data_IF_406723219532
#
_entry.id   IF_406723219532
#
_cell.length_a   1.000
_cell.length_b   1.000
_cell.length_c   1.000
_cell.angle_alpha   90.00
_cell.angle_beta   90.00
_cell.angle_gamma   90.00
#
_symmetry.space_group_name_H-M   'P 1'
#
loop_
_entity.id
_entity.type
_entity.pdbx_description
1 polymer ?
#
# COMPACT_ATOMS: atom_id res chain seq x y z
N UNK A 1 -26.20 28.26 -0.21
CA UNK A 1 -25.74 27.56 -0.61
C UNK A 1 -25.51 26.54 -0.18
N UNK A 2 -25.54 26.02 -0.39
CA UNK A 2 -24.71 25.35 0.17
C UNK A 2 -23.93 24.40 0.07
N UNK A 3 -23.13 24.24 0.00
CA UNK A 3 -22.58 23.70 -0.06
C UNK A 3 -22.68 22.89 0.15
N UNK A 4 -23.16 21.78 -0.32
CA UNK A 4 -22.54 20.33 0.15
C UNK A 4 -21.65 19.60 -0.52
N UNK A 5 -20.65 20.15 -1.16
CA UNK A 5 -19.96 19.45 -1.94
C UNK A 5 -18.78 18.99 -0.81
N UNK A 6 -17.92 17.82 -0.45
CA UNK A 6 -17.54 17.22 0.15
C UNK A 6 -16.17 18.32 -0.05
N UNK A 7 -15.31 18.51 1.40
CA UNK A 7 -14.14 18.96 1.43
C UNK A 7 -13.12 18.42 0.05
N UNK A 8 -12.63 19.39 -0.62
CA UNK A 8 -11.36 18.65 -1.28
C UNK A 8 -10.39 17.67 -0.66
N UNK A 9 -9.83 16.85 -1.00
CA UNK A 9 -8.90 16.27 -0.44
C UNK A 9 -7.74 16.92 -0.35
N UNK A 10 -6.67 16.80 0.36
CA UNK A 10 -6.02 18.00 1.02
C UNK A 10 -4.68 17.03 0.58
N UNK A 11 -3.31 16.78 0.26
CA UNK A 11 -2.11 16.33 0.82
C UNK A 11 -0.94 16.79 1.18
N UNK A 12 -0.40 15.98 2.24
CA UNK A 12 0.63 16.81 2.70
C UNK A 12 1.92 15.12 3.05
N UNK A 13 3.29 15.73 3.52
CA UNK A 13 4.34 14.77 4.03
C UNK A 13 3.65 13.59 4.72
N UNK A 14 4.05 12.64 5.16
CA UNK A 14 3.24 11.79 6.49
C UNK A 14 4.56 12.40 7.64
N UNK A 15 3.48 12.60 8.96
CA UNK A 15 4.04 12.86 9.55
C UNK A 15 4.93 12.01 10.30
N UNK A 16 6.11 12.56 11.01
CA UNK A 16 6.99 11.19 11.26
C UNK A 16 6.73 10.32 12.23
N UNK A 17 5.70 10.47 13.39
CA UNK A 17 5.22 9.55 14.17
C UNK A 17 4.69 8.71 13.57
N UNK A 18 3.91 9.06 12.31
CA UNK A 18 2.70 7.75 11.72
C UNK A 18 4.04 7.19 10.85
N UNK A 19 5.14 8.02 10.12
CA UNK A 19 5.87 7.64 9.44
C UNK A 19 6.46 6.06 10.12
N UNK A 20 6.90 6.79 11.49
CA UNK A 20 8.00 5.72 12.56
C UNK A 20 6.85 4.44 12.61
N UNK A 21 5.37 4.14 12.78
CA UNK A 21 4.65 3.29 12.91
C UNK A 21 4.49 2.22 11.60
N UNK A 22 4.46 3.27 10.61
CA UNK A 22 4.69 2.49 9.35
C UNK A 22 5.76 1.47 9.31
N UNK A 23 7.29 2.30 9.67
CA UNK A 23 8.22 1.88 9.27
C UNK A 23 8.67 0.53 10.42
N UNK A 24 7.40 0.51 11.80
CA UNK A 24 7.39 -0.84 12.86
C UNK A 24 6.70 -1.45 12.42
N UNK A 25 5.38 -1.35 11.48
CA UNK A 25 4.91 -2.51 11.20
C UNK A 25 5.65 -3.24 10.13
N UNK A 26 6.31 -2.54 9.32
CA UNK A 26 7.05 -3.36 7.83
C UNK A 26 8.06 -4.18 8.61
N UNK A 27 9.15 -3.56 9.69
CA UNK A 27 9.68 -4.51 10.59
C UNK A 27 9.27 -5.22 11.04
N UNK A 28 8.39 -5.42 11.33
CA UNK A 28 7.85 -6.64 12.34
C UNK A 28 7.12 -7.69 11.17
N UNK A 29 7.15 -7.23 10.36
CA UNK A 29 6.75 -7.97 8.72
C UNK A 29 8.15 -8.79 8.35
N UNK A 30 9.11 -7.94 8.52
CA UNK A 30 10.25 -8.54 7.67
C UNK A 30 10.98 -9.36 8.87
N UNK A 31 10.79 -9.37 9.96
CA UNK A 31 10.75 -10.56 11.12
C UNK A 31 10.45 -11.97 10.80
N UNK A 32 9.06 -11.54 10.69
CA UNK A 32 8.39 -12.79 9.99
C UNK A 32 8.70 -12.92 9.54
N UNK A 33 8.82 -12.94 7.94
CA UNK A 33 9.24 -13.30 6.64
C UNK A 33 10.49 -14.28 6.79
N UNK A 34 11.74 -13.57 7.48
CA UNK A 34 13.25 -14.18 7.86
C UNK A 34 12.73 -15.30 8.47
N UNK A 35 11.81 -15.45 9.41
CA UNK A 35 12.15 -16.80 10.27
C UNK A 35 11.25 -17.77 9.49
N UNK A 36 10.42 -17.52 8.76
CA UNK A 36 9.42 -18.26 7.35
C UNK A 36 10.20 -18.54 6.62
N UNK A 37 11.22 -17.87 5.61
CA UNK A 37 11.77 -17.98 4.50
C UNK A 37 12.96 -17.42 4.84
N UNK A 38 13.94 -18.33 5.94
CA UNK A 38 15.25 -18.16 6.12
C UNK A 38 16.49 -17.55 5.02
N UNK A 39 16.64 -16.64 5.12
CA UNK A 39 17.69 -15.63 3.91
C UNK A 39 17.26 -14.59 3.52
N UNK A 40 15.10 -14.80 3.35
CA UNK A 40 14.27 -13.89 2.56
C UNK A 40 14.36 -12.51 3.58
N UNK A 41 15.00 -10.95 2.80
CA UNK A 41 14.32 -9.87 3.13
C UNK A 41 13.91 -9.15 2.06
N UNK A 42 12.98 -8.17 2.73
CA UNK A 42 12.34 -7.15 1.68
C UNK A 42 13.16 -5.87 1.11
N UNK A 43 13.11 -5.80 0.49
CA UNK A 43 14.19 -5.16 -0.50
C UNK A 43 13.22 -3.37 -0.98
N UNK A 44 12.19 -3.32 -0.86
CA UNK A 44 11.66 -1.94 -1.22
C UNK A 44 11.76 -1.69 -2.46
N UNK A 45 11.78 -3.16 -3.55
CA UNK A 45 11.74 -3.43 -4.66
C UNK A 45 10.17 -4.08 -5.57
N UNK A 46 10.62 -4.25 -6.95
CA UNK A 46 9.75 -5.06 -7.20
C UNK A 46 10.16 -6.80 -7.27
N UNK A 47 11.53 -6.88 -6.83
CA UNK A 47 11.40 -8.09 -6.08
C UNK A 47 11.08 -8.77 -4.82
N UNK A 48 10.29 -8.00 -4.41
CA UNK A 48 9.21 -8.10 -3.65
C UNK A 48 8.48 -8.80 -3.33
N UNK A 49 7.41 -8.69 -4.90
CA UNK A 49 6.69 -9.22 -5.05
C UNK A 49 6.14 -10.70 -4.94
N UNK A 50 7.06 -11.43 -5.48
CA UNK A 50 6.98 -12.96 -5.13
C UNK A 50 6.91 -13.28 -3.66
N UNK A 51 8.12 -12.72 -2.73
CA UNK A 51 8.39 -12.59 -1.54
C UNK A 51 6.98 -12.94 -0.89
N UNK A 52 6.06 -11.43 -1.09
CA UNK A 52 4.81 -11.06 -0.26
C UNK A 52 3.71 -12.18 -0.94
N UNK A 53 4.25 -13.05 -2.17
CA UNK A 53 3.17 -13.77 -2.51
C UNK A 53 3.72 -15.09 -1.92
N UNK A 54 4.35 -15.62 -1.17
CA UNK A 54 4.96 -16.47 -0.31
C UNK A 54 4.18 -16.82 0.78
N UNK A 55 3.92 -15.25 1.50
CA UNK A 55 3.50 -14.36 2.69
C UNK A 55 1.77 -15.35 2.70
N UNK A 56 1.46 -14.44 1.51
CA UNK A 56 -0.13 -15.04 1.02
C UNK A 56 -0.45 -16.44 1.02
N UNK A 57 0.43 -16.99 0.83
CA UNK A 57 0.20 -18.99 -0.23
C UNK A 57 0.66 -19.49 1.62
N UNK A 58 1.35 -18.92 2.22
CA UNK A 58 2.22 -19.75 3.25
C UNK A 58 0.84 -20.00 4.44
N UNK A 59 -0.32 -18.93 4.12
CA UNK A 59 -1.56 -18.70 4.76
C UNK A 59 -0.78 -18.90 6.45
N UNK A 60 0.00 -18.09 6.30
CA UNK A 60 0.54 -17.52 7.98
C UNK A 60 -0.23 -16.71 8.62
N UNK A 61 -0.86 -15.72 7.78
CA UNK A 61 -1.52 -14.60 7.97
C UNK A 61 -3.17 -14.63 8.74
N UNK A 62 -3.88 -14.50 9.63
CA UNK A 62 -5.03 -14.62 9.83
C UNK A 62 -6.12 -13.51 9.14
N UNK A 63 -7.12 -13.88 8.35
CA UNK A 63 -7.90 -12.51 8.10
C UNK A 63 -7.98 -10.93 8.75
N UNK A 64 -7.98 -11.73 10.14
CA UNK A 64 -8.33 -10.44 11.18
C UNK A 64 -7.11 -10.18 11.64
N UNK A 65 -5.92 -10.12 11.63
CA UNK A 65 -4.91 -9.78 11.68
C UNK A 65 -4.63 -8.55 11.05
N UNK A 66 -5.25 -7.40 11.58
CA UNK A 66 -5.24 -5.89 10.72
C UNK A 66 -3.85 -5.58 10.58
N UNK A 67 -2.85 -5.28 12.05
CA UNK A 67 -1.58 -4.86 11.42
C UNK A 67 -1.14 -5.70 10.80
N UNK A 68 -0.97 -6.73 10.34
CA UNK A 68 -0.18 -7.92 9.20
C UNK A 68 -0.39 -7.62 7.78
N UNK A 69 -1.70 -7.09 8.03
CA UNK A 69 -2.25 -7.32 6.48
C UNK A 69 -2.01 -5.62 6.37
N UNK A 70 -2.05 -4.68 6.76
CA UNK A 70 -1.47 -3.17 7.02
C UNK A 70 0.29 -3.32 6.77
N UNK A 71 0.81 -4.54 7.36
CA UNK A 71 2.05 -3.96 7.22
C UNK A 71 2.48 -4.70 5.84
N UNK A 72 1.97 -5.38 5.06
CA UNK A 72 1.80 -6.45 3.57
C UNK A 72 1.39 -5.00 2.91
N UNK A 73 0.30 -4.48 2.84
CA UNK A 73 0.41 -3.29 2.40
C UNK A 73 1.18 -2.25 1.91
N UNK A 74 2.02 -1.63 3.24
CA UNK A 74 3.13 -0.74 3.15
C UNK A 74 4.68 -1.58 2.45
N UNK A 75 4.41 -2.81 2.83
CA UNK A 75 5.67 -4.12 1.47
C UNK A 75 5.08 -3.59 -0.09
N UNK A 76 4.16 -3.63 -0.22
CA UNK A 76 3.85 -3.65 -1.69
C UNK A 76 3.98 -1.94 -1.91
N UNK A 77 3.10 -1.08 -0.94
CA UNK A 77 3.24 0.46 -1.61
C UNK A 77 4.67 0.66 -1.93
N UNK A 78 5.75 0.72 -0.74
CA UNK A 78 7.32 0.40 -0.97
C UNK A 78 7.31 0.21 -2.62
N UNK A 79 7.21 -1.36 -2.93
CA UNK A 79 7.77 -1.65 -4.00
C UNK A 79 7.02 -1.15 -4.97
N UNK A 80 5.96 -0.33 -5.45
CA UNK A 80 4.97 0.16 -6.40
C UNK A 80 5.87 1.70 -6.49
N UNK A 81 6.50 2.39 -4.96
CA UNK A 81 6.64 3.81 -5.26
C UNK A 81 8.22 3.37 -6.28
N UNK A 82 9.06 2.33 -5.90
CA UNK A 82 10.40 1.87 -6.69
C UNK A 82 10.22 1.52 -7.92
N UNK A 83 8.75 1.10 -8.63
CA UNK A 83 8.60 0.58 -9.75
C UNK A 83 8.07 1.78 -10.62
N UNK A 84 7.16 2.66 -10.01
CA UNK A 84 6.53 2.87 -10.93
C UNK A 84 6.36 4.35 -10.75
N UNK A 85 7.59 5.12 -11.37
CA UNK A 85 8.09 6.66 -11.79
C UNK A 85 6.97 7.75 -11.13
N UNK A 86 7.42 8.88 -10.08
CA UNK A 86 6.50 9.87 -9.85
C UNK A 86 4.88 9.12 -8.50
N UNK A 87 5.33 8.14 -8.59
CA UNK A 87 4.16 7.56 -7.30
C UNK A 87 5.30 8.11 -5.92
N UNK A 88 4.22 8.34 -5.00
CA UNK A 88 4.94 8.57 -3.48
C UNK A 88 4.07 8.51 -2.74
N UNK A 89 4.71 8.15 -1.15
CA UNK A 89 3.38 8.40 -0.07
C UNK A 89 3.40 9.61 0.24
N UNK A 90 2.23 9.91 0.68
CA UNK A 90 1.73 10.82 1.22
C UNK A 90 0.67 11.18 2.03
N UNK A 91 0.58 11.50 2.71
CA UNK A 91 -1.07 11.71 4.10
C UNK A 91 -2.10 12.40 2.87
N UNK A 92 -3.35 11.48 2.55
CA UNK A 92 -4.31 12.69 2.35
C UNK A 92 -5.17 12.97 3.74
N UNK A 93 -6.24 14.00 3.42
CA UNK A 93 -6.39 14.71 4.34
C UNK A 93 -8.16 14.78 3.76
N UNK A 94 -9.54 14.00 3.79
CA UNK A 94 -10.50 14.22 3.15
C UNK A 94 -11.35 14.40 4.19
N UNK A 95 -13.03 14.23 3.41
CA UNK A 95 -14.51 14.08 4.64
C UNK A 95 -14.34 12.89 4.83
N UNK A 96 -13.50 11.54 4.62
CA UNK A 96 -13.18 10.26 5.25
C UNK A 96 -12.35 10.57 6.16
N UNK A 97 -11.49 11.39 6.14
CA UNK A 97 -10.24 11.20 7.31
C UNK A 97 -8.85 11.52 6.86
N UNK A 98 -8.14 10.79 7.86
CA UNK A 98 -6.44 11.26 7.33
C UNK A 98 -6.08 10.08 7.31
N UNK A 99 -4.89 9.69 6.15
CA UNK A 99 -4.75 8.48 5.53
C UNK A 99 -3.24 7.96 5.24
N UNK A 100 -2.49 7.50 5.21
CA UNK A 100 -1.50 7.20 4.32
C UNK A 100 -1.39 6.66 3.04
N UNK A 101 -1.01 7.58 1.64
CA UNK A 101 -2.02 6.93 0.32
C UNK A 101 -0.49 6.67 -0.75
N UNK A 102 -0.76 6.08 -1.51
CA UNK A 102 0.10 6.36 -2.55
C UNK A 102 -0.30 7.89 -3.71
N UNK A 103 0.72 8.69 -4.42
CA UNK A 103 -0.17 9.37 -4.68
C UNK A 103 0.73 9.69 -6.00
N UNK A 104 0.23 10.22 -7.24
CA UNK A 104 0.73 10.22 -8.20
C UNK A 104 1.43 11.55 -8.98
N UNK A 105 2.34 11.84 -8.80
CA UNK A 105 3.29 13.35 -8.91
C UNK A 105 2.55 14.47 -7.71
N UNK A 106 1.82 15.35 -8.95
CA UNK A 106 1.03 16.77 -7.98
C UNK A 106 -0.59 16.44 -8.30
N UNK A 107 -1.01 15.36 -8.48
CA UNK A 107 -2.27 14.90 -9.44
C UNK A 107 -3.26 14.91 -8.24
N UNK A 108 -4.40 14.27 -8.57
CA UNK A 108 -5.56 14.08 -7.69
C UNK A 108 -5.60 12.48 -7.09
N UNK A 109 -4.76 11.96 -8.37
CA UNK A 109 -4.44 10.59 -8.24
C UNK A 109 -4.04 9.28 -7.38
N UNK A 110 -4.66 9.09 -6.64
CA UNK A 110 -4.09 8.39 -5.34
C UNK A 110 -4.85 6.90 -5.04
N UNK A 111 -3.92 5.72 -4.45
CA UNK A 111 -3.96 4.45 -4.28
C UNK A 111 -4.48 4.38 -2.44
N UNK A 112 -5.34 3.87 -2.46
CA UNK A 112 -5.33 3.21 -0.94
C UNK A 112 -4.64 2.12 -0.95
N UNK A 113 -3.31 1.83 -0.71
CA UNK A 113 -3.03 0.64 -0.61
C UNK A 113 -2.53 0.11 0.84
N UNK A 114 -2.68 1.06 1.27
CA UNK A 114 -2.65 0.46 2.95
C UNK A 114 -4.07 -0.85 3.50
N UNK A 115 -5.01 -0.61 2.76
CA UNK A 115 -5.70 -1.46 3.35
C UNK A 115 -6.17 -2.71 2.02
N UNK A 116 -5.81 -2.33 1.05
CA UNK A 116 -6.22 -3.24 -0.18
C UNK A 116 -5.92 -4.46 0.02
N UNK A 117 -4.96 -5.38 0.96
CA UNK A 117 -4.90 -6.58 0.96
C UNK A 117 -5.80 -6.92 2.39
N UNK A 118 -5.61 -5.83 2.99
CA UNK A 118 -6.49 -6.63 4.52
C UNK A 118 -7.56 -6.44 3.85
N UNK A 119 -9.05 -5.82 3.05
CA UNK A 119 -10.14 -6.28 2.79
C UNK A 119 -10.30 -7.28 1.96
N UNK A 120 -9.46 -7.60 1.06
CA UNK A 120 -9.54 -8.69 0.41
C UNK A 120 -9.56 -9.94 1.06
N UNK A 121 -8.39 -9.89 1.99
CA UNK A 121 -8.30 -11.37 3.25
C UNK A 121 -9.60 -11.15 3.66
N UNK A 122 -10.14 -9.90 4.50
CA UNK A 122 -11.39 -9.95 5.47
C UNK A 122 -12.64 -10.48 4.38
N UNK A 123 -12.65 -10.30 2.87
CA UNK A 123 -13.61 -11.04 1.98
C UNK A 123 -13.57 -12.19 1.80
N UNK A 124 -11.89 -12.77 2.65
CA UNK A 124 -11.91 -13.87 1.47
C UNK A 124 -11.51 -14.25 0.45
N UNK A 125 -11.12 -13.12 -0.66
CA UNK A 125 -10.58 -13.51 -1.65
C UNK A 125 -9.57 -13.79 -1.92
N UNK A 126 -9.24 -14.37 -3.08
CA UNK A 126 -7.92 -15.13 -4.21
C UNK A 126 -6.82 -13.60 -3.43
N UNK A 127 -5.67 -13.63 -3.24
CA UNK A 127 -4.85 -12.17 -3.48
C UNK A 127 -3.75 -12.66 -3.85
N UNK A 128 -3.79 -12.19 -5.51
CA UNK A 128 -2.63 -12.61 -6.99
C UNK A 128 -1.65 -11.01 -6.31
N UNK A 129 -0.79 -11.28 -5.97
CA UNK A 129 0.18 -10.08 -5.51
C UNK A 129 0.69 -9.46 -6.97
N UNK A 130 1.10 -9.92 -7.69
CA UNK A 130 1.87 -9.71 -9.00
C UNK A 130 0.80 -8.91 -9.84
N UNK A 131 -0.71 -10.08 -9.87
CA UNK A 131 -1.56 -9.46 -10.74
C UNK A 131 -1.91 -7.96 -10.05
N UNK A 132 -2.21 -7.67 -8.93
CA UNK A 132 -2.53 -6.34 -8.23
C UNK A 132 -1.58 -5.46 -8.81
N UNK A 133 -0.49 -5.61 -8.56
CA UNK A 133 0.99 -4.63 -8.93
C UNK A 133 1.15 -4.44 -10.44
N UNK A 134 0.63 -5.50 -11.17
CA UNK A 134 0.52 -5.26 -12.71
C UNK A 134 -0.45 -4.25 -13.47
N UNK A 135 -2.04 -4.77 -12.55
CA UNK A 135 -3.06 -3.61 -12.98
C UNK A 135 -2.85 -2.40 -12.01
N UNK A 136 -2.44 -2.39 -10.85
CA UNK A 136 -2.16 -1.04 -10.29
C UNK A 136 -1.40 0.12 -11.59
N UNK A 137 -0.01 -0.57 -11.53
CA UNK A 137 0.65 0.14 -12.73
C UNK A 137 -0.15 0.87 -14.11
N UNK A 138 -0.47 -0.49 -14.72
CA UNK A 138 -1.42 0.20 -15.95
C UNK A 138 -2.93 1.29 -15.76
N UNK A 139 -3.18 1.25 -14.64
CA UNK A 139 -4.18 2.21 -14.10
C UNK A 139 -3.56 2.73 -13.73
N UNK A 140 -2.42 3.22 -13.19
CA UNK A 140 -1.51 5.00 -13.15
C UNK A 140 -1.28 5.19 -14.27
N UNK A 141 -0.52 4.40 -15.43
CA UNK A 141 -0.16 4.68 -16.58
C UNK A 141 -1.61 5.38 -17.72
N UNK A 142 -2.67 4.51 -17.28
CA UNK A 142 -3.87 4.93 -18.14
C UNK A 142 -5.00 6.15 -18.01
N UNK A 143 -4.61 6.55 -16.69
CA UNK A 143 -5.12 7.31 -15.94
C UNK A 143 -4.27 9.11 -15.72
N UNK A 144 -2.82 8.73 -16.06
CA UNK A 144 -2.18 9.47 -15.87
C UNK A 144 -2.11 11.18 -16.60
N UNK A 145 -3.13 10.69 -17.42
CA UNK A 145 -2.76 11.82 -18.76
C UNK A 145 -4.36 12.52 -18.11
N UNK A 146 -5.59 12.12 -17.54
CA UNK A 146 -6.58 12.25 -17.18
C UNK A 146 -6.53 13.50 -15.92
N UNK A 147 -5.30 13.14 -15.22
CA UNK A 147 -5.13 13.80 -13.57
C UNK A 147 -3.80 14.68 -14.04
N UNK A 148 -3.29 14.99 -15.13
CA UNK A 148 -2.25 16.11 -15.38
C UNK A 148 -3.07 17.30 -15.66
#
# INVERSE_FOLDING_TARGET
>A
MSDSQPAAATFEPIPTDLLAQMHGLRAALGELIASLFPGAVLTGTGADFPLLQQMVDSQTLAATDEPAWEAMGIALGDALVTEVPGLAWVQVSDEFGVDPVLRYRQTSLQIGVLTLLLKRAEQGEEIDIQHIANWLQKFIETKADEYQ
#
